data_IF_318591179368
#
_entry.id   IF_318591179368
#
_cell.length_a   1.000
_cell.length_b   1.000
_cell.length_c   1.000
_cell.angle_alpha   90.00
_cell.angle_beta   90.00
_cell.angle_gamma   90.00
#
_symmetry.space_group_name_H-M   'P 1'
#
loop_
_entity.id
_entity.type
_entity.pdbx_description
1 polymer ?
#
# COMPACT_ATOMS: atom_id res chain seq x y z
N UNK A 1 25.98 16.22 25.15
CA UNK A 1 24.75 16.28 25.15
C UNK A 1 24.55 14.95 24.53
N UNK A 2 23.67 14.46 25.09
CA UNK A 2 22.71 13.36 23.94
C UNK A 2 21.54 13.58 23.76
N UNK A 3 21.01 13.79 22.42
CA UNK A 3 19.12 13.70 21.83
C UNK A 3 18.95 12.67 21.53
N UNK A 4 17.99 11.99 22.23
CA UNK A 4 16.96 11.25 22.02
C UNK A 4 16.48 10.91 20.57
N UNK A 5 16.23 9.61 19.70
CA UNK A 5 15.84 9.59 18.56
C UNK A 5 14.13 8.73 19.15
N UNK A 6 13.33 9.75 18.20
CA UNK A 6 11.69 9.87 18.37
C UNK A 6 11.46 8.27 18.19
N UNK A 7 10.90 7.27 18.63
CA UNK A 7 10.20 5.95 18.07
C UNK A 7 8.55 6.80 17.79
N UNK A 8 8.13 5.75 16.81
CA UNK A 8 6.40 6.16 16.10
C UNK A 8 5.91 5.65 16.51
N UNK A 9 4.40 6.08 17.16
CA UNK A 9 3.59 5.83 18.23
C UNK A 9 2.00 6.75 17.67
N UNK A 10 0.56 6.02 18.12
CA UNK A 10 -0.23 6.65 17.86
C UNK A 10 -0.51 8.28 18.42
N UNK A 11 -0.03 8.36 19.89
CA UNK A 11 -0.22 9.42 19.98
C UNK A 11 0.31 10.73 19.44
N UNK A 12 1.18 10.53 18.79
CA UNK A 12 2.43 11.47 17.90
C UNK A 12 0.97 12.60 17.22
N UNK A 13 -0.24 12.54 16.62
CA UNK A 13 -0.81 13.32 16.13
C UNK A 13 -1.80 13.93 17.12
N UNK A 14 -1.63 14.07 18.34
CA UNK A 14 -1.77 14.68 19.50
C UNK A 14 -1.38 15.26 20.41
N UNK A 15 -0.05 15.76 19.64
CA UNK A 15 0.88 16.44 20.36
C UNK A 15 1.11 17.44 19.60
N UNK A 16 1.56 18.93 19.88
CA UNK A 16 1.98 20.05 19.61
C UNK A 16 3.16 19.87 17.92
N UNK A 17 2.50 20.25 17.22
CA UNK A 17 3.30 20.18 15.80
C UNK A 17 2.66 19.52 14.83
N UNK A 18 4.13 19.30 13.41
CA UNK A 18 2.98 18.28 12.09
C UNK A 18 4.18 17.46 11.28
N UNK A 19 5.87 18.29 12.15
CA UNK A 19 6.37 17.30 11.53
C UNK A 19 6.45 15.77 11.83
N UNK A 20 6.34 15.72 12.71
CA UNK A 20 6.74 14.33 13.78
C UNK A 20 5.15 13.15 13.14
N UNK A 21 4.54 13.85 12.43
CA UNK A 21 3.26 13.08 12.04
C UNK A 21 3.44 12.20 10.61
N UNK A 22 4.68 13.04 9.90
CA UNK A 22 4.90 12.67 8.72
C UNK A 22 4.09 13.38 7.64
N UNK A 23 2.71 12.52 7.86
CA UNK A 23 1.70 12.98 7.02
C UNK A 23 0.26 13.55 7.71
N UNK A 24 0.65 14.52 8.00
CA UNK A 24 0.02 15.20 8.83
C UNK A 24 -1.83 16.05 8.41
N UNK A 25 -2.03 15.81 7.38
CA UNK A 25 -3.54 16.09 6.79
C UNK A 25 -4.12 14.95 6.15
N UNK A 26 -3.44 13.78 6.24
CA UNK A 26 -4.51 12.79 5.98
C UNK A 26 -4.28 11.07 7.17
N UNK A 27 -4.95 10.40 6.99
CA UNK A 27 -4.81 9.74 7.62
C UNK A 27 -6.30 8.33 7.73
N UNK A 28 -5.64 6.85 7.40
CA UNK A 28 -7.22 5.90 7.58
C UNK A 28 -7.46 5.72 8.90
N UNK A 29 -8.94 5.32 9.12
CA UNK A 29 -9.69 4.41 10.33
C UNK A 29 -9.92 3.56 9.96
N UNK A 30 -10.07 2.80 11.49
CA UNK A 30 -10.45 1.04 11.89
C UNK A 30 -11.36 1.22 12.89
N UNK A 31 -12.83 0.97 13.36
CA UNK A 31 -13.28 0.87 14.26
C UNK A 31 -14.29 -0.78 14.31
N UNK A 32 -14.51 -1.13 15.47
CA UNK A 32 -14.97 -2.14 16.19
C UNK A 32 -16.69 -1.44 15.91
N UNK A 33 -18.13 -2.16 14.56
CA UNK A 33 -19.32 -2.02 14.74
C UNK A 33 -19.77 -3.06 15.90
N UNK A 34 -20.27 -2.32 16.98
CA UNK A 34 -21.34 -3.15 17.71
C UNK A 34 -22.68 -3.13 17.24
N UNK A 35 -23.33 -3.96 16.30
CA UNK A 35 -24.87 -4.25 16.44
C UNK A 35 -25.52 -4.99 17.89
N UNK A 36 -26.20 -4.33 19.28
CA UNK A 36 -26.62 -4.49 20.24
C UNK A 36 -28.36 -4.32 19.80
N UNK A 37 -29.48 -5.78 19.06
CA UNK A 37 -30.56 -5.28 19.32
C UNK A 37 -31.06 -4.06 18.23
N UNK A 38 -30.03 -3.70 17.41
CA UNK A 38 -30.29 -2.96 15.92
C UNK A 38 -31.77 -3.09 15.24
N UNK A 39 -32.83 -2.56 15.38
CA UNK A 39 -33.79 -2.27 14.62
C UNK A 39 -33.59 -2.32 13.00
N UNK A 40 -33.53 -2.83 12.37
CA UNK A 40 -33.24 -2.32 10.74
C UNK A 40 -34.63 -2.32 9.87
N UNK A 41 -35.08 -0.91 9.63
CA UNK A 41 -36.84 -0.79 8.90
C UNK A 41 -36.50 -1.72 7.56
N UNK A 42 -38.11 -2.50 7.29
CA UNK A 42 -37.95 -3.28 5.85
C UNK A 42 -37.30 -2.32 5.06
N UNK A 43 -37.11 -1.42 4.79
CA UNK A 43 -37.06 -0.37 3.49
C UNK A 43 -35.40 -0.33 2.94
N UNK A 44 -34.83 -0.59 4.43
CA UNK A 44 -33.36 -1.23 4.22
C UNK A 44 -33.00 -2.37 4.56
N UNK A 45 -33.23 -3.06 4.41
CA UNK A 45 -33.35 -4.74 4.05
C UNK A 45 -33.32 -5.12 2.54
N UNK A 46 -31.90 -6.08 2.33
CA UNK A 46 -31.54 -5.77 0.75
C UNK A 46 -31.94 -7.78 0.48
N UNK A 47 -31.64 -8.66 1.70
CA UNK A 47 -31.43 -9.95 1.76
C UNK A 47 -31.95 -10.38 2.92
N UNK A 48 -32.93 -11.47 3.27
CA UNK A 48 -33.50 -11.88 4.12
C UNK A 48 -34.20 -13.51 4.22
N UNK A 49 -32.95 -14.19 4.11
CA UNK A 49 -33.26 -15.59 4.41
C UNK A 49 -32.70 -16.51 3.41
N UNK A 50 -32.33 -15.29 1.78
CA UNK A 50 -32.29 -15.87 0.75
C UNK A 50 -30.37 -16.70 0.83
N UNK A 51 -30.35 -17.53 2.00
CA UNK A 51 -28.61 -18.02 2.05
C UNK A 51 -27.78 -18.03 0.70
N UNK A 52 -28.50 -18.77 -0.50
CA UNK A 52 -28.06 -19.58 -1.64
C UNK A 52 -27.45 -17.95 -2.35
N UNK A 53 -27.72 -16.95 -2.31
CA UNK A 53 -27.07 -15.54 -2.69
C UNK A 53 -25.81 -15.21 -1.81
N UNK A 54 -25.67 -15.46 -0.81
CA UNK A 54 -24.58 -15.06 -0.11
C UNK A 54 -23.00 -15.14 -0.81
N UNK A 55 -22.85 -16.13 -1.17
CA UNK A 55 -21.57 -16.48 -1.79
C UNK A 55 -21.45 -15.50 -3.10
N UNK A 56 -22.15 -15.60 -4.24
CA UNK A 56 -22.60 -14.90 -4.62
C UNK A 56 -22.39 -13.28 -4.97
N UNK A 57 -22.74 -12.62 -3.71
CA UNK A 57 -22.62 -11.39 -2.87
C UNK A 57 -21.08 -11.33 -2.94
N UNK A 58 -20.64 -12.21 -2.00
CA UNK A 58 -19.34 -11.44 -1.42
C UNK A 58 -18.35 -12.33 -2.53
N UNK A 59 -18.37 -13.05 -3.60
CA UNK A 59 -17.93 -13.61 -4.82
C UNK A 59 -17.82 -11.78 -5.30
N UNK A 60 -18.73 -11.15 -6.06
CA UNK A 60 -18.81 -10.17 -6.60
C UNK A 60 -17.94 -8.90 -5.82
N UNK A 61 -18.52 -8.57 -4.42
CA UNK A 61 -17.84 -7.80 -3.83
C UNK A 61 -16.55 -7.84 -3.57
N UNK A 62 -15.86 -8.72 -3.68
CA UNK A 62 -14.56 -9.01 -3.89
C UNK A 62 -13.77 -8.62 -5.00
N UNK A 63 -14.41 -9.51 -5.96
CA UNK A 63 -14.08 -8.94 -7.46
C UNK A 63 -14.09 -7.68 -7.72
N UNK A 64 -14.63 -6.78 -7.30
CA UNK A 64 -14.54 -5.29 -7.35
C UNK A 64 -13.57 -4.75 -6.67
N UNK A 65 -13.41 -4.37 -5.23
CA UNK A 65 -12.39 -4.61 -4.17
C UNK A 65 -11.44 -4.93 -4.68
N UNK A 66 -10.85 -6.18 -5.11
CA UNK A 66 -9.52 -6.57 -5.39
C UNK A 66 -9.15 -5.77 -6.35
N UNK A 67 -9.83 -5.31 -7.67
CA UNK A 67 -9.34 -4.23 -8.35
C UNK A 67 -9.25 -3.08 -7.88
N UNK A 68 -10.12 -2.61 -6.66
CA UNK A 68 -9.98 -1.22 -6.39
C UNK A 68 -8.65 -0.81 -5.49
N UNK A 69 -7.69 -2.05 -4.75
CA UNK A 69 -6.30 -2.09 -4.78
C UNK A 69 -5.33 -0.51 -5.65
N UNK A 70 -6.01 -0.70 -6.70
CA UNK A 70 -5.02 0.46 -7.95
C UNK A 70 -4.83 1.91 -6.90
N UNK A 71 -5.79 1.99 -5.98
CA UNK A 71 -5.70 3.01 -4.80
C UNK A 71 -4.21 2.82 -3.96
N UNK A 72 -3.38 1.93 -3.91
CA UNK A 72 -2.27 1.61 -3.11
C UNK A 72 -1.32 1.98 -4.05
N UNK A 73 -1.34 2.32 -5.30
CA UNK A 73 -0.55 2.78 -6.37
C UNK A 73 0.13 4.07 -6.47
N UNK A 74 -1.38 4.81 -5.98
CA UNK A 74 -1.15 6.33 -5.72
C UNK A 74 -0.37 6.49 -4.03
N UNK A 75 -0.08 5.77 -3.40
CA UNK A 75 0.18 5.76 -2.21
C UNK A 75 2.01 5.44 -2.46
N UNK A 76 1.83 4.43 -3.52
CA UNK A 76 3.45 4.02 -3.96
C UNK A 76 3.99 5.05 -4.50
N UNK A 77 3.58 5.93 -5.27
CA UNK A 77 3.99 7.07 -6.31
C UNK A 77 4.53 8.06 -5.28
N UNK A 78 3.43 8.50 -4.33
CA UNK A 78 4.29 9.31 -2.92
C UNK A 78 5.26 8.46 -2.40
N UNK A 79 5.43 6.87 -2.10
CA UNK A 79 6.95 6.85 -1.44
C UNK A 79 8.10 6.66 -2.55
N UNK A 80 7.87 6.37 -3.52
CA UNK A 80 8.98 6.55 -4.81
C UNK A 80 9.03 8.30 -4.58
N UNK A 81 8.68 9.21 -4.79
CA UNK A 81 8.37 10.54 -4.67
C UNK A 81 9.56 10.73 -3.46
N UNK A 82 8.98 10.39 -2.10
CA UNK A 82 9.44 10.74 -1.41
C UNK A 82 11.39 9.65 -1.35
N UNK A 83 11.13 8.29 -0.99
CA UNK A 83 12.38 8.17 -1.50
C UNK A 83 13.47 8.69 -2.69
N UNK A 84 13.42 9.11 -3.75
CA UNK A 84 13.62 9.90 -4.56
C UNK A 84 14.02 11.28 -3.55
N UNK A 85 13.84 12.35 -2.79
CA UNK A 85 13.70 13.67 -2.36
C UNK A 85 14.88 13.11 -1.53
N UNK A 86 14.34 12.10 -0.54
CA UNK A 86 15.37 11.72 0.40
C UNK A 86 17.41 11.69 -0.15
N UNK A 87 16.99 10.80 -1.26
CA UNK A 87 18.60 10.37 -1.93
C UNK A 87 18.68 11.76 -2.39
N UNK A 88 18.34 12.59 -3.17
CA UNK A 88 18.99 13.91 -3.04
C UNK A 88 19.17 14.97 -2.10
N UNK A 89 18.26 15.00 -1.02
CA UNK A 89 19.02 15.80 0.34
C UNK A 89 19.90 15.46 1.02
N UNK A 90 20.25 13.56 0.95
CA UNK A 90 20.96 13.05 1.19
C UNK A 90 22.56 13.27 0.18
N UNK A 91 22.18 14.01 -0.89
CA UNK A 91 23.23 13.76 -1.88
C UNK A 91 23.76 12.42 -2.86
N UNK A 92 22.95 11.62 -3.11
CA UNK A 92 23.18 10.54 -3.10
C UNK A 92 22.84 9.90 -4.73
N UNK A 93 22.11 10.90 -5.12
CA UNK A 93 20.90 10.73 -6.22
C UNK A 93 21.39 10.32 -7.70
N UNK A 94 23.16 10.25 -7.69
CA UNK A 94 23.83 9.64 -9.30
C UNK A 94 24.32 8.17 -8.69
N UNK A 95 24.09 7.56 -7.39
CA UNK A 95 24.24 6.55 -7.27
C UNK A 95 23.94 5.31 -8.07
N UNK A 96 24.32 4.55 -8.88
CA UNK A 96 23.33 3.87 -9.72
C UNK A 96 22.64 2.71 -9.18
N UNK A 97 23.02 2.48 -7.78
CA UNK A 97 22.21 1.62 -6.75
C UNK A 97 20.69 2.11 -6.61
N UNK A 98 21.09 3.48 -6.21
CA UNK A 98 19.84 4.14 -6.20
C UNK A 98 18.61 4.43 -7.32
N UNK A 99 19.16 4.73 -8.39
CA UNK A 99 18.37 4.61 -9.15
C UNK A 99 17.30 3.26 -9.79
N UNK A 100 18.50 2.43 -9.51
CA UNK A 100 18.36 0.82 -10.10
C UNK A 100 16.85 0.52 -8.93
N UNK A 101 16.82 0.97 -7.66
CA UNK A 101 16.03 0.77 -6.46
C UNK A 101 14.95 1.53 -6.88
N UNK A 102 15.12 3.16 -7.49
CA UNK A 102 13.40 3.79 -7.74
C UNK A 102 13.43 3.12 -8.79
N UNK A 103 14.09 2.40 -9.97
CA UNK A 103 13.13 1.92 -10.91
C UNK A 103 12.73 0.77 -11.35
N UNK A 104 12.87 -0.69 -9.68
CA UNK A 104 11.97 -1.42 -8.92
C UNK A 104 11.39 -1.43 -8.59
N UNK A 105 10.93 -0.02 -7.40
CA UNK A 105 9.74 0.70 -6.96
C UNK A 105 8.88 1.06 -7.96
N UNK A 106 9.24 1.66 -9.18
CA UNK A 106 8.15 2.10 -10.16
C UNK A 106 7.79 0.91 -10.74
N UNK A 107 8.73 -0.34 -10.98
CA UNK A 107 8.34 -1.73 -11.85
C UNK A 107 7.02 -2.35 -11.24
N UNK A 108 7.45 -2.27 -9.58
CA UNK A 108 6.25 -3.25 -8.90
C UNK A 108 5.18 -2.37 -9.12
N UNK A 109 5.12 -1.13 -8.43
CA UNK A 109 4.07 -0.30 -8.45
C UNK A 109 3.20 -0.33 -9.72
N UNK A 110 3.23 0.10 -10.78
CA UNK A 110 3.36 0.07 -12.21
C UNK A 110 2.39 -1.42 -12.22
N UNK A 111 3.67 -2.56 -12.34
CA UNK A 111 2.50 -4.35 -12.41
C UNK A 111 0.95 -4.34 -11.33
N UNK A 112 1.05 -3.88 -10.56
CA UNK A 112 -0.79 -3.56 -9.45
C UNK A 112 -1.31 -2.48 -10.67
N UNK A 113 -1.17 -1.40 -11.19
CA UNK A 113 -1.64 -0.93 -11.81
C UNK A 113 -2.28 -1.19 -13.11
N UNK A 114 -1.39 -2.23 -13.96
CA UNK A 114 -1.62 -2.60 -15.10
C UNK A 114 -2.38 -3.82 -15.11
N UNK A 115 -2.58 -4.75 -13.90
CA UNK A 115 -3.23 -5.46 -13.51
C UNK A 115 -4.67 -5.36 -13.45
N UNK A 116 -4.55 -4.44 -11.96
CA UNK A 116 -6.08 -3.52 -12.09
C UNK A 116 -6.86 -2.91 -13.22
N UNK A 117 -6.11 -2.70 -13.76
CA UNK A 117 -6.49 -1.39 -15.04
C UNK A 117 -7.00 -2.60 -15.99
N UNK A 118 -6.53 -3.99 -16.59
CA UNK A 118 -6.96 -4.67 -17.39
C UNK A 118 -8.48 -5.62 -16.48
N UNK A 119 -8.41 -5.85 -15.24
CA UNK A 119 -9.08 -6.37 -14.84
C UNK A 119 -11.01 -5.16 -15.07
N UNK A 120 -10.29 -3.70 -15.17
CA UNK A 120 -11.40 -2.77 -14.98
C UNK A 120 -12.00 -2.70 -17.22
N UNK A 121 -10.97 -2.88 -17.56
CA UNK A 121 -11.02 -3.06 -18.83
C UNK A 121 -12.00 -4.14 -19.45
N UNK A 122 -11.68 -5.46 -19.09
CA UNK A 122 -12.08 -6.73 -19.25
C UNK A 122 -13.44 -6.57 -18.66
N UNK A 123 -13.74 -5.70 -18.18
CA UNK A 123 -15.49 -5.57 -17.60
C UNK A 123 -16.62 -5.99 -18.41
N UNK A 124 -17.83 -6.93 -18.10
CA UNK A 124 -19.21 -7.41 -18.91
C UNK A 124 -20.24 -6.79 -17.87
N UNK A 125 -21.24 -6.86 -18.37
CA UNK A 125 -22.77 -6.35 -17.88
C UNK A 125 -23.29 -7.50 -17.53
N UNK A 126 -23.64 -7.14 -16.41
CA UNK A 126 -24.59 -7.80 -15.66
C UNK A 126 -26.14 -7.74 -16.32
N UNK A 127 -27.01 -9.28 -15.57
CA UNK A 127 -28.37 -8.70 -16.37
C UNK A 127 -29.08 -7.73 -15.12
N UNK A 128 -28.83 -6.73 -13.92
CA UNK A 128 -29.07 -5.61 -13.49
C UNK A 128 -28.26 -4.35 -14.72
N UNK A 129 -27.58 -4.81 -15.54
CA UNK A 129 -27.13 -3.49 -16.41
C UNK A 129 -25.51 -3.04 -15.87
N UNK A 130 -25.72 -3.39 -14.86
CA UNK A 130 -23.86 -3.06 -14.06
C UNK A 130 -23.32 -3.68 -14.64
N UNK A 131 -21.45 -2.97 -14.75
CA UNK A 131 -20.84 -3.92 -15.28
C UNK A 131 -19.62 -4.21 -14.31
N UNK A 132 -19.59 -5.48 -14.21
CA UNK A 132 -18.34 -6.60 -13.44
C UNK A 132 -17.30 -6.78 -13.67
N UNK A 133 -16.18 -6.29 -13.21
CA UNK A 133 -14.66 -6.44 -13.69
C UNK A 133 -14.23 -7.67 -13.71
N UNK A 134 -13.38 -8.12 -14.83
CA UNK A 134 -12.85 -9.49 -15.01
C UNK A 134 -12.31 -9.86 -13.36
N UNK A 135 -13.13 -11.52 -12.83
CA UNK A 135 -12.62 -11.52 -11.60
C UNK A 135 -10.70 -12.58 -12.06
N UNK A 136 -10.66 -13.30 -12.36
CA UNK A 136 -9.01 -13.59 -12.50
C UNK A 136 -8.01 -12.58 -12.40
N UNK A 137 -8.27 -11.52 -13.15
CA UNK A 137 -7.17 -10.69 -13.29
C UNK A 137 -7.16 -9.95 -11.97
N UNK A 138 -8.81 -9.37 -11.56
CA UNK A 138 -8.81 -9.07 -9.66
C UNK A 138 -7.93 -9.41 -9.18
N UNK A 139 -8.38 -10.94 -8.58
CA UNK A 139 -7.32 -11.84 -8.06
C UNK A 139 -5.69 -11.74 -8.36
N UNK A 140 -5.35 -11.45 -9.46
CA UNK A 140 -3.89 -11.27 -9.74
C UNK A 140 -2.97 -10.24 -9.27
N UNK A 141 -4.09 -8.57 -9.24
CA UNK A 141 -3.76 -7.31 -9.12
C UNK A 141 -3.83 -7.47 -7.50
N UNK A 142 -4.79 -8.29 -6.61
CA UNK A 142 -4.90 -8.08 -4.99
C UNK A 142 -3.35 -8.82 -4.75
N UNK A 143 -3.22 -10.05 -5.60
CA UNK A 143 -2.60 -10.99 -4.91
C UNK A 143 -0.73 -10.25 -5.04
N UNK A 144 -0.93 -9.43 -5.88
CA UNK A 144 0.55 -8.42 -6.15
C UNK A 144 0.72 -7.80 -5.28
N UNK A 145 -0.57 -6.55 -4.93
CA UNK A 145 -1.08 -6.05 -3.51
C UNK A 145 -0.21 -6.67 -2.45
N UNK A 146 -0.52 -8.03 -2.08
CA UNK A 146 0.08 -8.65 -1.24
C UNK A 146 1.39 -8.67 -0.72
N UNK A 147 2.17 -8.15 -1.82
CA UNK A 147 4.06 -8.46 -1.95
C UNK A 147 4.60 -7.14 -2.40
N UNK A 148 4.13 -6.61 -3.33
CA UNK A 148 4.83 -5.59 -3.81
C UNK A 148 4.83 -4.05 -2.88
N UNK A 149 4.17 -3.90 -2.20
CA UNK A 149 3.66 -3.01 -1.01
C UNK A 149 4.96 -2.98 0.00
N UNK A 150 5.25 -4.45 0.81
CA UNK A 150 6.27 -4.75 1.60
C UNK A 150 7.59 -4.36 0.51
N UNK A 151 7.88 -4.76 -0.24
CA UNK A 151 9.31 -4.39 -1.32
C UNK A 151 9.61 -3.20 -1.08
N UNK A 152 8.40 -2.28 -1.99
CA UNK A 152 8.81 -0.98 -2.10
C UNK A 152 8.95 -0.08 -0.52
N UNK A 153 8.40 -0.42 0.18
CA UNK A 153 8.95 0.10 1.88
C UNK A 153 10.00 0.14 2.37
N UNK A 154 10.72 -1.43 1.89
CA UNK A 154 12.27 -1.98 2.23
C UNK A 154 12.92 -1.23 1.47
N UNK A 155 12.53 -0.91 -0.01
CA UNK A 155 13.70 -0.47 -0.75
C UNK A 155 13.67 1.19 -0.15
N UNK A 156 12.46 1.93 0.03
CA UNK A 156 12.44 3.43 0.41
C UNK A 156 13.05 3.11 1.68
N UNK A 157 13.26 2.53 2.96
CA UNK A 157 13.69 2.85 4.36
C UNK A 157 15.36 2.49 3.74
N UNK A 158 15.43 1.49 2.91
CA UNK A 158 17.17 1.31 2.40
C UNK A 158 17.75 2.65 2.08
N UNK A 159 16.58 3.76 0.88
CA UNK A 159 17.62 4.89 0.30
C UNK A 159 17.09 6.22 1.33
N UNK A 160 16.63 6.26 2.39
CA UNK A 160 16.33 7.17 3.23
C UNK A 160 17.57 6.71 4.42
N UNK A 161 17.92 5.37 4.77
CA UNK A 161 19.02 5.38 5.57
C UNK A 161 18.51 5.42 6.94
N UNK A 162 19.41 4.99 8.07
CA UNK A 162 18.96 5.28 9.90
C UNK A 162 17.93 6.02 10.43
N UNK A 163 18.33 7.19 9.57
CA UNK A 163 17.85 8.70 10.55
C UNK A 163 16.61 8.46 10.46
N UNK A 164 16.05 7.71 9.80
CA UNK A 164 14.16 8.04 9.89
C UNK A 164 13.64 7.44 11.13
N UNK A 165 14.49 5.94 11.50
CA UNK A 165 14.01 5.50 12.71
C UNK A 165 14.79 5.72 13.99
N UNK A 166 15.69 7.31 14.00
CA UNK A 166 16.65 7.72 15.34
C UNK A 166 16.36 9.06 15.42
N UNK A 167 15.92 9.95 14.26
CA UNK A 167 15.93 11.42 14.17
C UNK A 167 14.96 11.85 15.53
N UNK A 168 15.63 12.65 15.92
CA UNK A 168 15.14 13.47 16.68
C UNK A 168 13.68 14.36 17.18
N UNK A 169 12.85 14.41 18.05
CA UNK A 169 11.65 15.22 17.56
C UNK A 169 11.77 16.74 17.22
N UNK A 170 10.47 17.00 16.69
CA UNK A 170 9.85 18.09 16.35
C UNK A 170 10.04 19.15 18.09
N UNK A 171 10.06 18.89 18.67
CA UNK A 171 10.30 19.59 19.95
C UNK A 171 11.45 19.65 20.56
N UNK A 172 12.64 18.53 19.76
CA UNK A 172 14.01 18.96 19.79
C UNK A 172 14.54 20.19 19.17
N UNK A 173 13.63 20.14 18.00
CA UNK A 173 14.40 20.82 16.85
C UNK A 173 14.12 22.38 17.54
N UNK A 174 13.11 22.73 17.89
CA UNK A 174 12.58 24.13 18.30
C UNK A 174 13.39 23.96 19.87
N UNK A 175 13.90 23.23 20.32
CA UNK A 175 14.64 23.68 21.99
C UNK A 175 15.78 24.40 21.42
N UNK A 176 15.92 25.43 22.23
CA UNK A 176 17.20 26.49 22.42
C UNK A 176 18.46 26.17 22.11
N UNK A 177 18.38 24.62 22.94
CA UNK A 177 20.07 24.33 23.03
C UNK A 177 19.94 23.24 21.90
N UNK A 178 19.21 22.33 21.63
CA UNK A 178 19.37 21.10 20.92
C UNK A 178 19.21 21.34 19.64
N UNK A 179 17.98 22.23 19.19
CA UNK A 179 17.58 22.79 17.89
C UNK A 179 19.03 22.70 17.00
N UNK A 180 19.74 24.18 17.39
CA UNK A 180 21.26 24.32 17.01
C UNK A 180 21.91 23.29 16.81
N UNK A 181 22.53 22.19 17.84
CA UNK A 181 23.09 21.29 17.52
C UNK A 181 22.48 20.16 16.35
N UNK A 182 21.07 20.06 16.47
CA UNK A 182 20.24 19.10 15.23
C UNK A 182 20.70 19.61 13.96
N UNK A 183 20.42 20.78 13.50
CA UNK A 183 20.40 21.98 12.29
C UNK A 183 21.98 21.62 11.89
N UNK A 184 22.77 21.85 13.09
CA UNK A 184 24.28 22.04 12.41
C UNK A 184 24.66 20.50 12.16
N UNK A 185 24.12 19.29 12.76
CA UNK A 185 24.43 18.09 12.59
C UNK A 185 23.74 16.88 11.86
N UNK A 186 22.32 17.32 11.67
CA UNK A 186 21.42 16.50 10.81
C UNK A 186 21.47 17.23 9.17
N UNK A 187 22.07 17.97 9.07
CA UNK A 187 22.52 18.56 7.79
C UNK A 187 22.82 17.78 6.09
N UNK A 188 22.01 17.14 5.26
CA UNK A 188 21.87 16.44 4.36
C UNK A 188 23.64 17.05 3.75
N UNK A 189 22.92 17.87 1.87
CA UNK A 189 23.48 18.03 0.70
C UNK A 189 23.80 19.81 1.33
N UNK A 190 24.75 20.00 0.95
CA UNK A 190 25.06 21.29 0.95
C UNK A 190 23.66 22.33 0.42
N UNK A 191 23.38 23.19 1.16
CA UNK A 191 22.09 24.64 0.86
C UNK A 191 20.84 23.56 1.25
N UNK A 192 20.45 22.24 1.62
CA UNK A 192 19.52 21.85 2.32
C UNK A 192 18.97 22.38 3.74
N UNK A 193 17.26 22.85 3.80
CA UNK A 193 17.06 22.86 4.89
C UNK A 193 17.19 21.75 5.80
N UNK A 194 17.47 21.32 6.89
CA UNK A 194 17.21 20.60 7.78
C UNK A 194 16.05 19.87 8.16
N UNK A 195 15.07 21.09 8.14
CA UNK A 195 14.27 20.85 8.63
C UNK A 195 13.02 20.09 7.32
N UNK A 196 13.40 20.04 6.08
CA UNK A 196 12.61 19.54 4.85
C UNK A 196 13.26 17.91 4.74
N UNK A 197 14.28 17.76 4.84
CA UNK A 197 15.17 16.32 5.34
C UNK A 197 14.42 16.03 6.03
N UNK A 198 14.04 16.40 7.44
CA UNK A 198 13.71 15.51 8.42
C UNK A 198 12.00 15.23 8.31
N UNK A 199 11.60 16.50 7.75
CA UNK A 199 9.88 16.13 7.17
C UNK A 199 9.49 14.74 5.88
N UNK A 200 10.48 14.98 4.84
CA UNK A 200 11.16 13.74 4.08
C UNK A 200 10.99 12.59 4.76
N UNK A 201 11.93 12.54 5.79
CA UNK A 201 12.30 11.55 6.51
C UNK A 201 11.13 10.65 7.32
N UNK A 202 10.50 11.59 8.28
CA UNK A 202 9.27 11.44 8.84
C UNK A 202 7.85 10.98 8.08
N UNK A 203 8.00 11.40 6.87
CA UNK A 203 7.11 10.81 5.73
C UNK A 203 6.99 9.36 5.23
N UNK A 204 8.71 8.98 5.05
CA UNK A 204 9.21 7.59 4.98
C UNK A 204 8.63 6.38 5.90
N UNK A 205 9.16 7.31 7.40
CA UNK A 205 8.37 6.28 8.54
C UNK A 205 7.13 6.23 8.36
N UNK A 206 6.33 7.47 8.67
CA UNK A 206 4.77 7.07 8.23
C UNK A 206 3.89 6.48 7.44
N UNK A 207 4.82 5.80 6.49
CA UNK A 207 4.25 5.11 5.13
C UNK A 207 4.21 3.71 5.76
N UNK A 208 5.86 3.36 6.12
CA UNK A 208 6.55 2.04 6.34
C UNK A 208 6.34 1.62 7.55
N UNK A 209 6.46 2.61 8.64
CA UNK A 209 6.40 1.87 9.87
C UNK A 209 5.19 2.76 10.76
N UNK A 210 5.09 3.63 10.54
CA UNK A 210 4.00 4.61 11.34
C UNK A 210 2.13 4.26 10.73
N UNK A 211 0.85 5.36 11.07
CA UNK A 211 -0.22 5.32 10.76
C UNK A 211 -0.57 5.22 9.58
N UNK A 212 -0.04 5.45 8.07
CA UNK A 212 -0.46 5.25 7.02
C UNK A 212 0.39 3.67 6.64
N UNK A 213 1.66 3.14 7.16
CA UNK A 213 1.70 1.60 7.02
C UNK A 213 0.56 0.94 7.25
N UNK A 214 -0.07 0.85 8.33
CA UNK A 214 -1.59 0.03 8.67
C UNK A 214 -2.02 -0.30 7.29
N UNK A 215 -2.31 1.24 6.65
CA UNK A 215 -3.17 1.12 5.32
C UNK A 215 -2.51 0.83 3.94
N UNK A 216 -0.93 0.90 4.08
CA UNK A 216 -0.17 0.14 2.89
C UNK A 216 0.33 -0.69 2.85
N UNK A 217 0.69 -1.40 3.56
CA UNK A 217 0.85 -2.94 4.45
C UNK A 217 -0.05 -3.72 4.62
N UNK A 218 -0.60 -3.58 5.73
CA UNK A 218 -1.79 -4.96 6.14
C UNK A 218 -2.85 -4.83 5.69
N UNK A 219 -3.59 -3.36 5.55
CA UNK A 219 -4.64 -3.38 4.69
C UNK A 219 -4.22 -4.08 3.16
N UNK A 220 -3.13 -3.47 2.17
CA UNK A 220 -2.86 -4.39 1.37
C UNK A 220 -2.65 -5.47 1.05
N UNK A 221 -2.19 -6.18 2.48
CA UNK A 221 -2.08 -7.65 2.73
C UNK A 221 -3.91 -8.37 3.07
N UNK A 222 -4.53 -7.66 3.53
CA UNK A 222 -6.15 -8.56 4.24
C UNK A 222 -7.01 -8.27 3.97
N UNK A 223 -7.31 -6.84 3.40
CA UNK A 223 -8.40 -6.15 2.97
C UNK A 223 -8.93 -6.79 1.35
N UNK A 224 -9.93 -7.02 1.22
CA UNK A 224 -10.68 -8.24 0.51
C UNK A 224 -10.55 -9.42 0.88
N UNK A 225 -9.75 -10.19 1.44
CA UNK A 225 -9.65 -11.07 1.49
C UNK A 225 -7.92 -11.80 2.10
N UNK A 226 -7.57 -12.11 2.90
CA UNK A 226 -5.96 -12.78 3.03
C UNK A 226 -5.66 -13.40 1.57
N UNK A 227 -4.08 -13.15 1.77
CA UNK A 227 -4.07 -13.81 0.66
C UNK A 227 -4.24 -15.86 -0.08
N UNK A 228 -4.58 -16.27 0.36
CA UNK A 228 -4.93 -17.46 0.20
C UNK A 228 -6.51 -17.62 -0.33
N UNK A 229 -7.11 -16.46 -0.14
CA UNK A 229 -8.45 -16.64 -0.70
C UNK A 229 -8.51 -16.05 -2.31
N UNK A 230 -7.46 -15.13 -2.37
CA UNK A 230 -7.38 -14.81 -4.14
C UNK A 230 -6.62 -16.60 -4.88
N UNK A 231 -5.69 -17.28 -4.19
CA UNK A 231 -5.05 -17.96 -4.53
C UNK A 231 -6.15 -19.33 -4.45
N UNK A 232 -7.36 -19.68 -3.77
CA UNK A 232 -8.30 -20.40 -4.06
C UNK A 232 -9.14 -19.93 -5.12
N UNK A 233 -9.55 -18.36 -5.76
CA UNK A 233 -9.95 -18.21 -6.53
C UNK A 233 -9.64 -18.35 -7.86
N UNK A 234 -7.90 -18.09 -8.14
CA UNK A 234 -6.89 -18.45 -9.08
C UNK A 234 -6.92 -19.36 -9.43
N UNK A 235 -7.06 -20.42 -8.46
CA UNK A 235 -6.92 -22.15 -8.79
C UNK A 235 -8.24 -22.57 -9.28
N UNK A 236 -9.37 -21.88 -9.36
CA UNK A 236 -10.64 -22.14 -9.79
C UNK A 236 -10.96 -21.55 -11.19
N UNK A 237 -10.55 -20.61 -11.24
CA UNK A 237 -10.40 -19.71 -12.73
C UNK A 237 -9.41 -20.20 -13.50
N UNK A 238 -8.33 -20.91 -13.22
CA UNK A 238 -7.05 -21.10 -13.87
C UNK A 238 -7.24 -21.99 -15.25
N UNK A 239 -8.36 -22.48 -15.42
CA UNK A 239 -8.38 -23.56 -17.11
C UNK A 239 -7.61 -24.66 -16.99
N UNK A 240 -6.69 -24.93 -15.97
CA UNK A 240 -6.18 -26.21 -16.48
C UNK A 240 -6.03 -27.12 -17.04
N UNK A 241 -7.01 -27.51 -17.52
CA UNK A 241 -8.07 -28.70 -18.46
C UNK A 241 -7.55 -28.20 -19.41
N UNK A 242 -7.82 -26.63 -20.05
CA UNK A 242 -7.29 -26.44 -21.56
C UNK A 242 -6.15 -26.23 -21.64
N UNK A 243 -5.40 -25.80 -20.39
CA UNK A 243 -3.88 -25.53 -20.65
C UNK A 243 -3.46 -27.09 -20.78
N UNK A 244 -3.60 -27.92 -20.08
CA UNK A 244 -3.31 -29.28 -20.02
C UNK A 244 -3.63 -30.14 -21.99
N UNK A 245 -4.37 -29.36 -22.22
CA UNK A 245 -4.84 -29.87 -23.54
C UNK A 245 -3.68 -29.37 -24.92
N UNK A 246 -3.99 -28.15 -24.88
CA UNK A 246 -2.68 -27.02 -25.45
C UNK A 246 -1.67 -27.89 -25.58
N UNK A 247 -0.67 -28.05 -24.19
CA UNK A 247 0.45 -28.77 -24.09
C UNK A 247 0.28 -30.27 -24.74
N UNK A 248 -0.88 -31.31 -24.52
CA UNK A 248 -0.54 -32.48 -25.15
C UNK A 248 -0.59 -32.03 -26.66
N UNK A 249 -1.57 -31.14 -27.69
CA UNK A 249 -1.78 -30.69 -28.71
C UNK A 249 0.16 -30.91 -29.54
N UNK A 250 0.58 -29.82 -28.63
CA UNK A 250 1.83 -29.81 -28.86
C UNK A 250 2.78 -31.04 -28.80
N UNK A 251 2.99 -31.69 -27.68
CA UNK A 251 3.41 -33.08 -27.63
C UNK A 251 3.13 -33.81 -28.15
N UNK A 252 2.19 -34.03 -29.20
CA UNK A 252 1.74 -35.23 -29.79
C UNK A 252 0.89 -36.22 -29.21
N UNK A 253 0.37 -35.62 -27.94
CA UNK A 253 -0.11 -37.08 -27.16
C UNK A 253 -0.84 -37.11 -27.00
N UNK A 254 -1.97 -35.95 -27.81
CA UNK A 254 -3.42 -36.32 -27.79
C UNK A 254 -3.78 -37.46 -28.40
N UNK A 255 -5.46 -37.87 -28.19
CA UNK A 255 -5.59 -38.96 -28.70
C UNK A 255 -6.41 -38.52 -30.18
N UNK A 256 -5.67 -39.00 -30.89
CA UNK A 256 -5.99 -38.95 -32.43
C UNK A 256 -7.48 -39.53 -33.31
#
# INVERSE_FOLDING_TARGET
>A
TYIYGRQTNDTRCLEPGTMDEGNARFSGQEAMIVFDNVFVPHAHVFMNGETDFAASLVERFTTYHRCSYICKTGVGDVLVGAAAEAAELNGVERASHIKDKLVEMVHLNETIAGSALASAHEAKPLPSGAYINDDMQANVAKQNVTRFPYEIARLAQDIAGGLMVTMPSEADLDHAEAGPLIRKYLVGRQNTDVTDRLRILRLIENLTLGRNAVGYLTESMHGAGSPQAQRIQIARGAGLAEKRQLARDLAGSGDR
#
